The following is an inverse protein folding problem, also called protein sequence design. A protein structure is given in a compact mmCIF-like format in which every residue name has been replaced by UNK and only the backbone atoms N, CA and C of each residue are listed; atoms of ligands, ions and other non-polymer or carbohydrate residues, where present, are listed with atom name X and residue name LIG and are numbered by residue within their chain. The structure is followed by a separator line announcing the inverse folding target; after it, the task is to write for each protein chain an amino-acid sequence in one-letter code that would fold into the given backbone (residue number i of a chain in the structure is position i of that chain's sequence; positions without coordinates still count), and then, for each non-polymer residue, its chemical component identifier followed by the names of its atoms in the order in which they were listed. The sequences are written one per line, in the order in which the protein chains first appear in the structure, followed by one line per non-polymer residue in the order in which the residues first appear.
data_IF_029875883803
#
_entry.id   IF_029875883803
#
_cell.length_a   1.000
_cell.length_b   1.000
_cell.length_c   1.000
_cell.angle_alpha   90.00
_cell.angle_beta   90.00
_cell.angle_gamma   90.00
#
_symmetry.space_group_name_H-M   'P 1'
#
loop_
_entity.id
_entity.type
_entity.pdbx_description
1 polymer ?
#
# COMPACT_ATOMS: atom_id res chain seq x y z
N UNK A 1 -18.07 -0.83 5.13
CA UNK A 1 -16.82 -1.13 4.55
C UNK A 1 -16.23 0.30 4.48
N UNK A 2 -14.82 -0.35 5.96
CA UNK A 2 -14.22 1.22 6.64
C UNK A 2 -12.78 0.85 5.61
N UNK A 3 -11.93 1.83 6.19
CA UNK A 3 -10.71 2.10 5.38
C UNK A 3 -9.96 1.08 5.17
N UNK A 4 -9.64 0.29 6.26
CA UNK A 4 -8.51 -0.89 5.91
C UNK A 4 -9.05 -1.88 5.53
N UNK A 5 -10.45 -2.46 5.17
CA UNK A 5 -11.38 -3.25 4.30
C UNK A 5 -10.87 -3.07 2.51
N UNK A 6 -11.03 -1.63 2.69
CA UNK A 6 -11.12 -0.68 1.43
C UNK A 6 -9.51 -1.11 0.70
N UNK A 7 -8.24 -1.26 1.74
CA UNK A 7 -6.87 -1.74 1.07
C UNK A 7 -6.71 -2.59 1.02
N UNK A 8 -6.59 -3.45 2.08
CA UNK A 8 -6.98 -5.12 1.74
C UNK A 8 -7.94 -5.66 0.71
N UNK A 9 -9.06 -5.24 0.61
CA UNK A 9 -9.61 -5.59 -1.69
C UNK A 9 -8.71 -5.53 -2.24
N UNK A 10 -8.60 -3.85 -2.75
CA UNK A 10 -7.88 -3.58 -2.97
C UNK A 10 -6.24 -3.98 -3.21
N UNK A 11 -5.65 -4.37 -2.90
CA UNK A 11 -3.85 -5.00 -2.61
C UNK A 11 -4.73 -6.68 -2.64
N UNK A 12 -5.67 -6.83 -2.30
CA UNK A 12 -5.53 -8.34 -2.58
C UNK A 12 -6.25 -8.74 -4.16
N UNK A 13 -6.74 -7.79 -4.62
CA UNK A 13 -7.07 -7.86 -6.52
C UNK A 13 -5.89 -7.34 -7.20
N UNK A 14 -5.63 -6.70 -6.92
CA UNK A 14 -4.16 -6.29 -7.17
C UNK A 14 -3.20 -7.10 -7.93
N UNK A 15 -2.92 -7.21 -8.97
CA UNK A 15 -1.73 -8.29 -9.49
C UNK A 15 0.03 -7.96 -9.51
N UNK A 16 -0.27 -6.48 -8.94
CA UNK A 16 1.52 -6.04 -8.52
C UNK A 16 0.82 -5.38 -7.77
N UNK A 17 2.44 -5.05 -6.75
CA UNK A 17 2.12 -4.42 -5.41
C UNK A 17 1.82 -2.88 -6.04
N UNK A 18 1.10 -1.99 -5.32
CA UNK A 18 1.38 -0.95 -4.75
C UNK A 18 1.85 0.49 -4.62
N UNK A 19 2.10 1.50 -4.72
CA UNK A 19 3.40 2.53 -3.41
C UNK A 19 1.83 2.85 -2.94
N UNK A 20 1.94 3.64 -2.28
CA UNK A 20 1.26 4.58 -1.08
C UNK A 20 0.32 5.45 -1.96
N UNK A 21 0.91 6.36 -3.32
CA UNK A 21 0.74 7.31 -4.17
C UNK A 21 -0.80 6.48 -4.83
N UNK A 22 -0.49 5.19 -5.34
CA UNK A 22 -1.75 4.48 -6.14
C UNK A 22 -2.34 4.02 -5.67
N UNK A 23 -2.45 3.27 -4.09
CA UNK A 23 -3.03 3.19 -3.33
C UNK A 23 -4.11 4.42 -2.84
N UNK A 24 -3.63 5.32 -2.42
CA UNK A 24 -4.28 6.90 -2.22
C UNK A 24 -4.95 7.35 -3.49
N UNK A 25 -4.69 7.34 -4.82
CA UNK A 25 -5.51 7.42 -5.64
C UNK A 25 -6.35 6.57 -6.33
N UNK A 26 -6.31 5.29 -5.99
CA UNK A 26 -7.47 4.54 -5.94
C UNK A 26 -8.49 4.63 -5.24
N UNK A 27 -7.92 4.91 -3.93
CA UNK A 27 -8.90 5.33 -2.70
C UNK A 27 -9.47 6.31 -2.88
N UNK A 28 -8.88 7.53 -3.48
CA UNK A 28 -9.85 8.80 -3.38
C UNK A 28 -9.52 9.59 -2.30
N UNK A 29 -7.84 9.34 -1.86
CA UNK A 29 -7.56 9.82 -0.60
C UNK A 29 -6.64 10.98 -0.18
N UNK A 30 -7.46 12.05 0.74
CA UNK A 30 -6.89 13.08 0.27
C UNK A 30 -5.99 13.38 1.12
N UNK A 31 -5.16 12.32 1.80
CA UNK A 31 -4.22 12.48 2.91
C UNK A 31 -3.47 11.34 3.11
N UNK A 32 -1.82 11.13 2.67
CA UNK A 32 -1.06 10.30 2.41
C UNK A 32 -0.99 10.13 4.03
N UNK A 33 -0.66 10.71 5.49
CA UNK A 33 -0.53 10.73 6.14
C UNK A 33 -1.40 9.77 7.15
N UNK A 34 -2.78 9.26 7.07
CA UNK A 34 -3.18 8.72 7.38
C UNK A 34 -3.22 7.03 7.15
N UNK A 35 -3.41 7.44 5.46
CA UNK A 35 -3.17 6.20 4.61
C UNK A 35 -1.95 5.41 5.03
N UNK A 36 -1.07 6.39 5.55
CA UNK A 36 0.71 5.63 5.53
C UNK A 36 0.39 5.09 6.83
N UNK A 37 -0.34 5.61 8.17
CA UNK A 37 -0.43 5.02 9.15
C UNK A 37 -0.90 3.54 9.66
N UNK A 38 -2.05 3.78 8.51
CA UNK A 38 -2.94 2.37 8.62
C UNK A 38 -2.02 1.40 7.55
N UNK A 39 -1.28 1.80 6.22
CA UNK A 39 -0.38 0.50 6.28
C UNK A 39 0.34 -0.29 7.09
N UNK A 40 1.11 1.11 7.45
CA UNK A 40 2.46 0.41 8.59
C UNK A 40 1.76 -0.61 9.58
N UNK A 41 0.30 -0.49 10.36
CA UNK A 41 -0.54 -1.14 11.39
C UNK A 41 -0.64 -2.36 10.36
N UNK A 42 -1.49 -2.40 9.38
CA UNK A 42 -1.50 -4.01 8.65
C UNK A 42 -0.02 -4.38 8.53
N UNK A 43 0.86 -3.83 8.12
CA UNK A 43 1.57 -5.09 8.04
C UNK A 43 2.50 -5.20 9.23
N UNK A 44 2.21 -4.72 10.36
CA UNK A 44 2.72 -5.12 11.69
C UNK A 44 1.36 -6.24 12.30
N UNK A 45 0.44 -6.28 11.75
CA UNK A 45 -0.50 -7.16 11.58
C UNK A 45 -0.13 -8.16 10.46
N UNK A 46 0.46 -8.32 10.10
CA UNK A 46 1.06 -9.37 8.81
C UNK A 46 -0.27 -9.64 8.09
N UNK A 47 -1.18 -8.34 8.14
CA UNK A 47 -1.63 -8.53 6.89
C UNK A 47 -1.58 -8.21 5.30
N UNK A 48 -0.90 -7.29 5.58
CA UNK A 48 -0.10 -7.01 3.93
C UNK A 48 1.92 -6.74 4.63
N UNK A 49 2.25 -6.81 3.27
CA UNK A 49 3.56 -6.75 3.31
C UNK A 49 4.28 -5.99 2.58
N UNK A 50 4.68 -4.96 3.54
CA UNK A 50 5.74 -3.77 3.05
C UNK A 50 7.26 -4.27 2.55
N UNK A 51 7.23 -4.01 1.07
CA UNK A 51 8.37 -4.39 0.44
C UNK A 51 8.90 -2.55 0.29
N UNK A 52 10.43 -2.33 0.61
CA UNK A 52 11.56 -0.79 0.32
C UNK A 52 11.88 -1.98 -0.73
N UNK A 53 11.97 -2.07 -2.39
CA UNK A 53 12.45 -2.02 -3.26
C UNK A 53 12.86 -0.71 -4.37
N UNK A 54 13.27 -0.52 -4.82
CA UNK A 54 13.62 0.27 -6.30
C UNK A 54 13.16 -0.60 -7.21
N UNK A 55 11.80 0.17 -7.95
CA UNK A 55 11.02 -0.35 -9.24
C UNK A 55 11.85 -0.47 -10.16
N UNK A 56 13.25 -0.82 -10.60
CA UNK A 56 14.06 -0.64 -11.42
C UNK A 56 14.63 0.53 -11.62
N UNK A 57 15.58 0.55 -12.87
CA UNK A 57 16.31 1.67 -12.93
C UNK A 57 15.39 3.38 -12.58
N UNK A 58 14.52 3.25 -13.23
CA UNK A 58 13.62 4.73 -13.25
C UNK A 58 12.75 5.00 -12.07
N UNK A 59 12.65 4.15 -11.08
CA UNK A 59 11.67 4.66 -9.95
C UNK A 59 12.26 5.13 -8.85
N UNK A 60 11.85 6.27 -8.11
CA UNK A 60 12.43 6.60 -6.66
C UNK A 60 13.28 5.31 -6.07
N UNK A 61 14.50 5.35 -5.72
CA UNK A 61 14.97 4.59 -4.60
C UNK A 61 14.32 4.64 -3.19
N UNK A 62 13.42 5.77 -3.28
CA UNK A 62 12.52 5.72 -1.45
C UNK A 62 11.10 4.83 -2.06
N UNK A 63 10.87 4.74 -2.84
CA UNK A 63 9.40 4.27 -3.15
C UNK A 63 9.31 3.12 -2.38
N UNK A 64 8.52 3.60 -1.53
CA UNK A 64 7.97 2.05 -0.46
C UNK A 64 6.39 1.22 -1.18
N UNK A 65 6.58 0.08 -1.37
CA UNK A 65 5.57 -0.45 -1.94
C UNK A 65 5.16 -1.59 -1.19
N UNK A 66 3.45 -2.18 -1.09
CA UNK A 66 2.97 -2.74 -0.61
C UNK A 66 1.66 -4.04 -1.76
N UNK A 67 2.24 -4.97 -0.43
CA UNK A 67 0.67 -6.24 -1.49
C UNK A 67 0.10 -6.99 -0.10
N UNK A 68 -0.72 -7.42 -0.64
CA UNK A 68 -1.83 -8.19 0.60
C UNK A 68 -0.87 -9.64 0.30
N UNK A 69 -0.68 -9.92 1.96
CA UNK A 69 -0.14 -11.79 2.47
C UNK A 69 -1.32 -12.08 2.81
N UNK A 70 -1.37 -13.79 2.61
CA UNK A 70 -2.64 -14.70 2.40
C UNK A 70 -1.97 -15.20 3.87
#
# INVERSE_FOLDING_TARGET
MNLEEKILDLLSKSARPLCLQEIATELSLPGDRELLSLLLKLDKEHKIQHIVKPLGSESNPNESTYYYKP
#
